data_IF_173352736314
#
_entry.id   IF_173352736314
#
_cell.length_a   1.000
_cell.length_b   1.000
_cell.length_c   1.000
_cell.angle_alpha   90.00
_cell.angle_beta   90.00
_cell.angle_gamma   90.00
#
_symmetry.space_group_name_H-M   'P 1'
#
loop_
_entity.id
_entity.type
_entity.pdbx_description
1 polymer ?
#
# COMPACT_ATOMS: atom_id res chain seq x y z
N UNK A 1 -11.15 43.41 -31.42
CA UNK A 1 -9.85 42.62 -30.38
C UNK A 1 -8.16 43.05 -31.03
N UNK A 2 -7.34 43.99 -30.59
CA UNK A 2 -6.06 44.22 -31.32
C UNK A 2 -4.82 43.28 -31.72
N UNK A 3 -4.96 43.08 -32.47
CA UNK A 3 -4.47 42.00 -33.09
C UNK A 3 -2.48 41.83 -32.57
N UNK A 4 -2.24 43.07 -32.23
CA UNK A 4 -0.76 43.37 -31.73
C UNK A 4 -0.77 42.82 -29.70
N UNK A 5 -1.71 43.08 -29.34
CA UNK A 5 -2.10 43.15 -28.03
C UNK A 5 -2.11 41.57 -27.61
N UNK A 6 -2.78 40.39 -28.69
CA UNK A 6 -2.69 39.33 -28.65
C UNK A 6 -1.42 38.50 -29.28
N UNK A 7 -1.43 38.85 -29.89
CA UNK A 7 0.63 38.33 -30.32
C UNK A 7 1.30 38.82 -29.08
N UNK A 8 1.22 39.74 -28.78
CA UNK A 8 1.57 39.91 -27.15
C UNK A 8 1.79 38.97 -25.97
N UNK A 9 0.55 38.79 -25.83
CA UNK A 9 0.20 37.62 -24.63
C UNK A 9 0.60 36.28 -25.05
N UNK A 10 0.50 35.83 -26.28
CA UNK A 10 0.75 34.68 -26.41
C UNK A 10 2.35 34.50 -26.49
N UNK A 11 3.05 35.41 -27.16
CA UNK A 11 4.66 35.27 -26.87
C UNK A 11 4.98 35.04 -25.14
N UNK A 12 4.34 35.92 -24.55
CA UNK A 12 4.48 36.14 -23.03
C UNK A 12 4.07 34.85 -22.01
N UNK A 13 2.60 34.45 -22.91
CA UNK A 13 2.03 32.92 -22.20
C UNK A 13 3.05 31.41 -22.96
N UNK A 14 3.82 32.06 -23.65
CA UNK A 14 4.92 30.97 -24.31
C UNK A 14 6.31 31.44 -23.30
N UNK A 15 6.39 31.98 -22.57
CA UNK A 15 7.54 32.65 -21.61
C UNK A 15 7.43 31.92 -20.67
N UNK A 16 6.15 31.83 -19.98
CA UNK A 16 6.08 31.06 -18.98
C UNK A 16 6.35 29.65 -18.59
N UNK A 17 7.02 28.71 -19.76
CA UNK A 17 6.73 27.53 -19.70
C UNK A 17 5.46 26.63 -19.29
N UNK A 18 4.69 27.24 -19.51
CA UNK A 18 3.02 26.51 -18.89
C UNK A 18 2.68 24.86 -19.85
N UNK A 19 3.55 25.40 -21.17
CA UNK A 19 3.13 24.26 -22.05
C UNK A 19 4.03 23.12 -21.97
N UNK A 20 5.22 23.47 -20.86
CA UNK A 20 5.66 21.69 -20.53
C UNK A 20 5.61 20.83 -19.32
N UNK A 21 4.31 21.70 -18.84
CA UNK A 21 3.42 20.93 -17.52
C UNK A 21 2.17 20.28 -18.03
N UNK A 22 2.63 18.59 -17.59
CA UNK A 22 1.44 18.16 -18.07
C UNK A 22 0.43 18.26 -17.14
N UNK A 23 -0.68 18.15 -18.08
CA UNK A 23 -2.24 18.88 -17.39
C UNK A 23 -2.54 17.36 -16.90
N UNK A 24 -3.30 17.23 -15.41
CA UNK A 24 -3.57 16.81 -14.86
C UNK A 24 -5.05 17.06 -14.01
N UNK A 25 -5.91 15.72 -13.50
CA UNK A 25 -7.02 15.48 -13.19
C UNK A 25 -6.59 16.55 -11.87
N UNK A 26 -8.00 17.39 -11.61
CA UNK A 26 -8.72 17.71 -10.49
C UNK A 26 -8.25 17.14 -9.30
N UNK A 27 -7.35 17.57 -8.26
CA UNK A 27 -7.28 16.55 -6.92
C UNK A 27 -5.77 15.98 -7.49
N UNK A 28 -5.11 15.53 -8.38
CA UNK A 28 -4.16 15.06 -8.47
C UNK A 28 -3.19 15.50 -7.70
N UNK A 29 -2.37 14.39 -6.85
CA UNK A 29 -1.27 14.95 -6.54
C UNK A 29 0.06 14.43 -6.98
N UNK A 30 1.76 15.42 -7.30
CA UNK A 30 2.81 15.07 -7.90
C UNK A 30 3.77 15.59 -7.54
N UNK A 31 4.88 14.89 -7.19
CA UNK A 31 6.39 15.59 -6.87
C UNK A 31 7.02 16.33 -8.00
N UNK A 32 7.40 17.36 -7.69
CA UNK A 32 7.71 18.33 -8.62
C UNK A 32 9.72 17.56 -9.28
N UNK A 33 9.52 17.69 -10.19
CA UNK A 33 11.05 17.33 -11.24
C UNK A 33 12.11 17.12 -10.19
N UNK A 34 12.63 18.24 -9.07
CA UNK A 34 13.28 18.48 -8.46
C UNK A 34 13.58 17.79 -7.31
N UNK A 35 12.34 17.66 -6.95
CA UNK A 35 12.28 16.08 -5.41
C UNK A 35 12.19 14.36 -6.15
N UNK A 36 12.24 14.63 -7.82
CA UNK A 36 12.42 13.46 -8.08
C UNK A 36 13.42 13.00 -8.54
N UNK A 37 14.46 13.81 -8.84
CA UNK A 37 15.51 14.08 -9.00
C UNK A 37 16.23 13.18 -7.56
N UNK A 38 16.27 14.57 -6.63
CA UNK A 38 17.24 14.57 -5.30
C UNK A 38 16.65 12.70 -4.53
N UNK A 39 15.22 12.04 -5.17
CA UNK A 39 15.07 10.92 -5.18
C UNK A 39 15.55 9.73 -5.70
N UNK A 40 15.90 9.95 -6.79
CA UNK A 40 16.34 9.04 -7.49
C UNK A 40 18.13 8.84 -7.27
N UNK A 41 18.64 10.26 -6.82
CA UNK A 41 19.95 10.34 -5.65
C UNK A 41 20.27 9.63 -4.65
N UNK A 42 19.32 9.51 -3.92
CA UNK A 42 19.16 9.02 -2.25
C UNK A 42 18.88 7.59 -2.86
N UNK A 43 18.12 6.85 -4.17
CA UNK A 43 18.01 5.17 -4.36
C UNK A 43 19.60 5.05 -4.66
N UNK A 44 19.79 5.85 -5.73
CA UNK A 44 21.31 5.37 -6.16
C UNK A 44 22.37 5.04 -5.11
N UNK A 45 22.74 5.93 -3.86
CA UNK A 45 23.36 5.94 -2.98
C UNK A 45 23.07 4.75 -2.14
N UNK A 46 20.97 4.39 -1.68
CA UNK A 46 21.32 3.21 -0.88
C UNK A 46 21.71 2.19 -1.75
N UNK A 47 21.33 1.83 -3.14
CA UNK A 47 21.60 0.82 -3.73
C UNK A 47 22.90 0.77 -3.88
N UNK A 48 24.00 1.59 -3.89
CA UNK A 48 25.38 0.93 -3.69
C UNK A 48 25.90 1.10 -2.33
N UNK A 49 25.06 1.08 -1.23
CA UNK A 49 25.25 0.65 -0.24
C UNK A 49 25.21 -0.80 0.28
N UNK A 50 24.31 -0.74 -0.64
CA UNK A 50 23.45 -2.67 -0.22
C UNK A 50 24.31 -3.22 -0.93
N UNK A 51 25.00 -3.09 -2.09
CA UNK A 51 25.84 -3.93 -2.59
C UNK A 51 27.16 -4.10 -2.00
N UNK A 52 27.65 -3.00 -1.31
CA UNK A 52 28.81 -2.94 -0.82
C UNK A 52 28.81 -3.69 0.91
N UNK A 53 27.39 -4.05 0.83
CA UNK A 53 27.23 -4.95 2.36
C UNK A 53 27.56 -5.92 1.80
N UNK A 54 26.74 -6.75 0.82
CA UNK A 54 26.46 -7.78 0.26
C UNK A 54 28.13 -8.41 -0.08
N UNK A 55 29.12 -6.96 -0.49
CA UNK A 55 30.40 -7.80 -1.00
C UNK A 55 31.12 -7.74 0.22
N UNK A 56 30.91 -7.02 1.15
CA UNK A 56 31.73 -7.34 2.98
C UNK A 56 31.15 -8.39 3.64
N UNK A 57 29.95 -9.17 3.05
CA UNK A 57 29.34 -10.38 4.17
C UNK A 57 29.92 -11.52 3.02
N UNK A 58 30.21 -11.04 1.70
CA UNK A 58 31.32 -12.42 1.09
C UNK A 58 32.51 -12.29 1.35
N UNK A 59 33.03 -11.50 1.54
CA UNK A 59 34.79 -11.59 1.52
C UNK A 59 34.91 -12.19 3.22
N UNK A 60 34.05 -12.42 4.27
CA UNK A 60 33.43 -12.51 5.27
C UNK A 60 33.28 -14.73 5.34
N UNK A 61 34.47 -14.83 5.01
CA UNK A 61 34.02 -16.65 5.10
C UNK A 61 33.44 -17.16 5.93
N UNK A 62 33.22 -16.72 7.07
CA UNK A 62 32.66 -16.76 8.19
C UNK A 62 31.80 -16.67 8.86
N UNK A 63 30.94 -15.87 7.89
CA UNK A 63 29.22 -15.43 8.39
C UNK A 63 28.25 -16.73 7.49
N UNK A 64 28.24 -16.93 8.30
CA UNK A 64 26.90 -18.37 8.52
C UNK A 64 25.88 -17.04 8.18
N UNK A 65 25.06 -16.85 6.83
CA UNK A 65 24.06 -16.75 6.16
C UNK A 65 23.62 -16.91 4.82
N UNK A 66 22.51 -17.61 4.70
CA UNK A 66 22.18 -18.76 3.73
C UNK A 66 21.90 -17.50 2.58
N UNK A 67 22.44 -17.63 1.14
CA UNK A 67 21.48 -17.55 -0.21
C UNK A 67 19.84 -17.00 0.35
N UNK A 68 18.83 -15.94 0.65
CA UNK A 68 17.84 -15.72 0.60
C UNK A 68 16.88 -17.36 1.64
N UNK A 69 16.82 -17.90 2.34
CA UNK A 69 16.79 -18.62 3.07
C UNK A 69 15.44 -18.69 3.12
N UNK A 70 15.16 -19.41 1.84
CA UNK A 70 13.22 -20.05 1.93
C UNK A 70 13.16 -20.16 3.65
N UNK A 71 13.28 -19.52 4.59
CA UNK A 71 12.68 -20.04 5.56
C UNK A 71 11.25 -20.16 5.55
N UNK A 72 11.11 -21.48 5.66
CA UNK A 72 9.54 -22.10 5.84
C UNK A 72 9.17 -21.33 7.75
N UNK A 73 8.40 -20.29 6.98
CA UNK A 73 8.05 -19.61 8.30
C UNK A 73 6.87 -20.05 7.92
N UNK A 74 6.28 -21.01 9.21
CA UNK A 74 5.10 -21.45 9.44
C UNK A 74 3.61 -20.25 8.94
N UNK A 75 3.37 -20.81 7.62
CA UNK A 75 2.34 -19.54 7.04
C UNK A 75 1.29 -19.81 8.28
N UNK A 76 0.97 -19.11 9.13
CA UNK A 76 -0.35 -19.00 10.14
C UNK A 76 -1.59 -18.15 8.53
N UNK A 77 -2.41 -18.97 7.97
CA UNK A 77 -3.20 -18.76 7.04
C UNK A 77 -3.99 -17.61 7.78
N UNK A 78 -3.08 -16.44 6.99
CA UNK A 78 -3.90 -15.31 7.39
C UNK A 78 -5.04 -15.52 6.58
N UNK A 79 -6.46 -15.19 7.05
CA UNK A 79 -8.00 -15.42 6.91
C UNK A 79 -8.46 -14.48 5.40
N UNK A 80 -7.10 -13.27 5.99
CA UNK A 80 -6.98 -11.97 4.93
C UNK A 80 -6.43 -11.93 3.98
N UNK A 81 -5.78 -13.15 3.42
CA UNK A 81 -4.46 -13.07 2.26
C UNK A 81 -5.25 -13.32 1.45
N UNK A 82 -7.12 -13.95 1.34
CA UNK A 82 -7.55 -14.52 0.57
C UNK A 82 -7.94 -13.61 -0.81
N UNK A 83 -7.49 -13.62 -1.55
CA UNK A 83 -7.58 -12.30 -2.61
C UNK A 83 -7.01 -11.13 -2.43
N UNK A 84 -5.59 -11.15 -2.83
CA UNK A 84 -5.37 -9.64 -3.08
C UNK A 84 -6.25 -8.45 -3.84
N UNK A 85 -7.65 -8.74 -4.00
CA UNK A 85 -8.59 -7.44 -4.06
C UNK A 85 -9.16 -7.23 -3.13
N UNK A 86 -8.26 -5.95 -2.83
CA UNK A 86 -9.33 -4.92 -2.20
C UNK A 86 -10.42 -5.09 -1.47
N UNK A 87 -11.39 -5.80 -0.74
CA UNK A 87 -13.14 -5.96 -0.54
C UNK A 87 -13.40 -4.62 -1.77
N UNK A 88 -13.93 -4.94 -2.80
CA UNK A 88 -14.69 -3.71 -3.60
C UNK A 88 -15.56 -2.68 -2.46
N UNK A 89 -15.48 -2.49 -1.49
CA UNK A 89 -16.19 -1.80 -0.65
C UNK A 89 -15.17 -0.91 0.47
N UNK A 90 -13.87 -1.70 0.59
CA UNK A 90 -13.21 -1.13 1.52
C UNK A 90 -11.89 -0.50 0.66
N UNK A 91 -12.16 1.18 0.34
CA UNK A 91 -11.19 2.32 1.11
C UNK A 91 -10.31 2.22 0.28
N UNK A 92 -9.48 1.54 -1.20
CA UNK A 92 -8.73 1.59 -1.73
C UNK A 92 -8.45 2.90 -2.49
N UNK A 93 -8.54 3.68 -2.28
CA UNK A 93 -9.15 5.57 -2.60
C UNK A 93 -8.01 6.26 -1.21
N UNK A 94 -7.38 5.27 -0.50
CA UNK A 94 -7.15 6.54 0.70
C UNK A 94 -5.75 5.75 1.36
N UNK A 95 -4.80 4.99 1.10
CA UNK A 95 -4.31 4.68 1.59
C UNK A 95 -2.40 4.64 1.15
N UNK A 96 -2.59 5.23 -0.43
CA UNK A 96 -1.29 5.31 -1.14
C UNK A 96 -0.56 6.95 -0.99
N UNK A 97 0.36 7.03 -0.39
CA UNK A 97 0.64 8.36 -0.05
C UNK A 97 1.63 8.99 -0.93
N UNK A 98 2.11 10.26 -1.66
CA UNK A 98 3.83 10.13 -2.03
C UNK A 98 4.83 10.28 -1.36
N UNK A 99 5.47 9.49 -2.01
CA UNK A 99 7.08 9.04 -1.17
C UNK A 99 6.72 7.37 -0.65
N UNK A 100 5.60 7.22 -0.44
CA UNK A 100 5.48 5.52 0.19
C UNK A 100 6.28 4.52 -1.54
N UNK A 101 6.94 3.95 -0.40
CA UNK A 101 7.76 2.54 -1.04
C UNK A 101 6.94 1.38 -1.56
N UNK A 102 6.92 1.13 -2.79
CA UNK A 102 5.76 -0.17 -3.30
C UNK A 102 6.79 -0.72 -3.56
N UNK A 103 6.35 -2.14 -4.29
CA UNK A 103 6.47 -3.36 -5.22
C UNK A 103 5.46 -3.64 -6.03
N UNK A 104 5.59 -3.64 -7.13
CA UNK A 104 4.92 -4.59 -8.13
C UNK A 104 4.27 -6.01 -7.90
N UNK A 105 3.20 -6.12 -7.54
CA UNK A 105 2.98 -7.68 -7.25
C UNK A 105 2.36 -8.00 -8.44
N UNK A 106 1.78 -7.83 -9.98
CA UNK A 106 1.02 -8.14 -10.84
C UNK A 106 2.13 -8.46 -12.06
N UNK A 107 2.11 -9.55 -13.13
CA UNK A 107 2.68 -9.66 -14.24
C UNK A 107 2.03 -9.17 -15.09
N UNK A 108 0.83 -8.48 -15.54
CA UNK A 108 0.08 -8.17 -15.93
C UNK A 108 0.32 -6.63 -16.78
N UNK A 109 1.20 -5.64 -16.55
CA UNK A 109 1.21 -4.58 -16.44
C UNK A 109 3.01 -3.77 -17.09
N UNK A 110 3.71 -5.11 -17.31
CA UNK A 110 5.20 -5.32 -18.31
C UNK A 110 5.75 -4.46 -17.52
N UNK A 111 5.48 -4.13 -16.12
CA UNK A 111 6.64 -3.81 -15.10
C UNK A 111 7.00 -5.32 -14.76
N UNK A 112 8.39 -5.84 -14.54
CA UNK A 112 8.73 -7.35 -13.71
C UNK A 112 7.96 -7.16 -12.45
N UNK A 113 7.64 -8.56 -12.06
CA UNK A 113 6.99 -8.89 -10.60
C UNK A 113 8.30 -8.56 -9.64
N UNK A 114 8.12 -8.23 -8.63
CA UNK A 114 8.22 -7.93 -7.19
C UNK A 114 9.53 -6.58 -7.56
N UNK A 115 9.39 -6.07 -8.38
CA UNK A 115 10.78 -4.66 -8.68
C UNK A 115 10.04 -3.58 -7.82
N UNK A 116 10.81 -3.52 -6.97
CA UNK A 116 10.44 -1.81 -5.82
C UNK A 116 10.61 -0.84 -6.57
N UNK A 117 9.31 0.43 -6.03
CA UNK A 117 9.59 1.42 -6.61
C UNK A 117 9.59 2.58 -5.66
N UNK A 118 9.30 4.19 -5.82
CA UNK A 118 8.47 4.96 -4.57
C UNK A 118 7.52 5.95 -5.78
N UNK A 119 6.42 6.23 -5.31
CA UNK A 119 4.86 6.77 -5.28
C UNK A 119 5.78 8.42 -5.57
N UNK A 120 5.22 9.16 -7.16
CA UNK A 120 5.62 9.92 -7.37
C UNK A 120 4.82 11.06 -7.99
N UNK A 121 3.71 10.56 -7.92
CA UNK A 121 2.25 10.89 -8.65
C UNK A 121 0.97 10.06 -8.02
N UNK A 122 -0.12 10.72 -8.04
CA UNK A 122 -1.42 9.95 -7.54
C UNK A 122 -2.37 10.54 -8.28
N UNK A 123 -3.22 9.86 -9.37
CA UNK A 123 -4.35 10.11 -10.09
C UNK A 123 -5.46 9.90 -9.77
N UNK A 124 -6.58 10.80 -9.05
CA UNK A 124 -7.95 9.74 -8.82
C UNK A 124 -8.65 10.52 -10.20
N UNK A 125 -8.80 9.00 -10.37
CA UNK A 125 -9.92 9.55 -11.94
C UNK A 125 -11.45 8.63 -10.72
N UNK A 126 -13.02 9.47 -11.02
CA UNK A 126 -13.84 8.73 -10.42
C UNK A 126 -14.42 7.22 -9.77
N UNK A 127 -13.77 6.19 -10.89
CA UNK A 127 -13.93 5.08 -11.19
C UNK A 127 -12.60 4.23 -10.37
N UNK A 128 -11.63 4.88 -10.78
CA UNK A 128 -10.11 4.33 -10.65
C UNK A 128 -9.15 5.43 -10.13
N UNK A 129 -7.91 4.62 -9.42
CA UNK A 129 -7.07 5.13 -8.70
C UNK A 129 -5.63 4.38 -9.88
N UNK A 130 -4.61 5.60 -9.93
CA UNK A 130 -4.05 5.56 -11.17
C UNK A 130 -2.57 6.13 -9.98
N UNK A 131 -1.21 5.67 -9.88
CA UNK A 131 -0.12 6.01 -9.25
C UNK A 131 0.94 6.01 -10.28
N UNK A 132 1.50 7.31 -9.85
CA UNK A 132 3.02 7.12 -10.90
C UNK A 132 4.00 6.57 -10.43
N UNK A 133 4.69 5.78 -10.52
CA UNK A 133 6.09 4.80 -9.67
C UNK A 133 7.47 5.57 -10.34
N UNK A 134 8.22 5.40 -9.90
CA UNK A 134 9.64 5.69 -10.32
C UNK A 134 10.81 4.37 -9.30
N UNK A 135 10.51 3.52 -10.52
CA UNK A 135 11.27 2.02 -9.65
C UNK A 135 12.98 2.50 -9.46
N UNK A 136 13.21 1.56 -8.64
CA UNK A 136 14.54 1.57 -8.58
C UNK A 136 15.63 1.50 -9.52
N UNK A 137 15.08 0.63 -10.59
CA UNK A 137 16.12 -0.11 -11.67
C UNK A 137 15.09 0.37 -13.11
N UNK A 138 15.85 0.54 -13.93
CA UNK A 138 15.54 0.55 -15.18
C UNK A 138 14.84 -0.64 -15.91
N UNK A 139 13.72 -0.81 -16.17
CA UNK A 139 13.04 -1.93 -17.17
C UNK A 139 12.65 -1.75 -18.35
N UNK A 140 12.11 -2.50 -19.25
CA UNK A 140 11.64 -2.67 -21.09
C UNK A 140 10.86 -1.94 -20.80
N UNK A 141 9.48 -2.41 -19.75
CA UNK A 141 8.46 -1.57 -19.72
C UNK A 141 8.08 -0.02 -19.33
N UNK A 142 9.40 0.62 -19.28
CA UNK A 142 9.37 1.93 -18.52
C UNK A 142 9.60 2.91 -19.61
N UNK A 143 9.16 4.28 -18.87
CA UNK A 143 9.20 5.72 -19.37
C UNK A 143 9.81 6.77 -18.58
N UNK A 144 10.17 7.87 -18.76
CA UNK A 144 10.74 8.60 -18.17
C UNK A 144 9.87 9.78 -17.66
N UNK A 145 8.49 9.16 -17.61
CA UNK A 145 7.47 10.35 -17.02
C UNK A 145 7.21 11.66 -17.25
N UNK A 146 7.73 11.60 -19.08
CA UNK A 146 7.72 13.36 -19.46
C UNK A 146 8.93 14.17 -19.02
N UNK A 147 10.22 13.14 -18.91
CA UNK A 147 11.54 13.94 -18.70
C UNK A 147 11.33 14.25 -16.87
N UNK A 148 10.74 13.51 -16.27
CA UNK A 148 10.86 13.97 -15.12
C UNK A 148 11.86 13.02 -14.05
N UNK A 149 11.89 11.78 -14.33
CA UNK A 149 12.84 10.39 -14.23
C UNK A 149 13.85 10.03 -14.97
N UNK A 150 14.66 8.92 -14.91
CA UNK A 150 15.55 8.65 -15.38
C UNK A 150 15.13 8.16 -16.36
N UNK A 151 15.28 7.79 -17.91
CA UNK A 151 14.82 6.55 -18.61
C UNK A 151 14.61 5.92 -18.30
N UNK A 152 13.36 4.77 -18.65
CA UNK A 152 13.03 3.72 -18.69
C UNK A 152 12.75 3.35 -16.73
N UNK A 153 12.86 4.37 -15.92
CA UNK A 153 12.66 4.14 -14.42
C UNK A 153 11.05 4.32 -13.75
N UNK A 154 10.54 4.70 -14.77
CA UNK A 154 9.11 5.34 -14.51
C UNK A 154 7.71 4.67 -15.01
N UNK A 155 6.96 4.72 -14.63
CA UNK A 155 5.61 3.76 -14.84
C UNK A 155 4.23 4.86 -14.31
N UNK A 156 2.83 4.74 -15.04
CA UNK A 156 1.44 4.99 -14.30
C UNK A 156 1.25 3.52 -14.56
N UNK A 157 0.95 3.87 -12.98
CA UNK A 157 0.07 1.84 -12.40
C UNK A 157 -1.15 1.98 -11.59
N UNK A 158 -2.02 0.81 -11.84
CA UNK A 158 -2.87 1.11 -11.14
C UNK A 158 -2.60 0.67 -9.46
N UNK A 159 -3.48 1.11 -8.70
CA UNK A 159 -2.43 0.90 -7.12
C UNK A 159 -3.45 -0.13 -7.12
N UNK A 160 -4.27 -1.16 -7.88
CA UNK A 160 -3.92 -2.66 -7.35
C UNK A 160 -3.20 -3.19 -7.75
N UNK A 161 -2.05 -2.89 -8.77
CA UNK A 161 -0.41 -4.05 -9.08
C UNK A 161 0.46 -3.45 -8.05
N UNK A 162 -0.03 -3.04 -7.07
CA UNK A 162 1.09 -2.81 -6.31
C UNK A 162 0.96 -2.82 -4.79
N UNK A 163 1.56 -3.46 -3.83
CA UNK A 163 1.90 -3.28 -2.77
C UNK A 163 2.78 -2.04 -1.89
N UNK A 164 2.29 -1.48 -0.90
CA UNK A 164 3.41 -0.78 -0.05
C UNK A 164 4.08 -1.19 0.81
N UNK A 165 5.19 -0.88 0.96
CA UNK A 165 6.32 -1.32 2.39
C UNK A 165 6.14 -0.58 3.38
N UNK A 166 6.05 0.75 3.22
CA UNK A 166 5.97 1.47 3.95
C UNK A 166 5.38 0.87 5.13
N UNK A 167 6.14 0.94 6.39
CA UNK A 167 5.12 0.33 7.60
C UNK A 167 4.33 1.39 8.55
N UNK A 168 2.81 1.45 7.79
CA UNK A 168 1.67 2.22 8.12
C UNK A 168 1.95 1.91 9.68
N UNK A 169 2.03 2.31 10.94
CA UNK A 169 1.47 2.13 12.38
C UNK A 169 0.16 2.21 12.11
N UNK A 170 -0.41 0.77 12.83
CA UNK A 170 -1.59 -0.12 12.67
C UNK A 170 -1.75 0.92 13.55
N UNK A 171 -2.39 2.15 14.08
CA UNK A 171 -3.43 2.69 14.79
C UNK A 171 -4.77 2.05 15.30
N UNK A 172 -4.88 1.28 16.43
CA UNK A 172 -5.79 0.31 16.96
C UNK A 172 -7.05 0.88 16.37
N UNK A 173 -7.46 2.22 16.02
CA UNK A 173 -8.35 3.06 15.89
C UNK A 173 -9.41 2.61 14.84
N UNK A 174 -9.51 1.90 13.65
CA UNK A 174 -10.20 1.06 13.27
C UNK A 174 -10.74 -0.48 13.49
N UNK A 175 -10.85 -0.48 15.12
CA UNK A 175 -11.44 -1.59 15.53
C UNK A 175 -12.44 -0.98 16.30
N UNK A 176 -12.84 0.05 16.49
CA UNK A 176 -13.32 0.83 17.78
C UNK A 176 -14.70 1.42 17.03
N UNK A 177 -15.25 0.72 15.84
CA UNK A 177 -16.39 1.48 15.18
C UNK A 177 -17.80 -0.04 14.80
N UNK A 178 -17.57 -0.70 15.72
CA UNK A 178 -18.63 -2.12 15.47
C UNK A 178 -19.24 -2.63 16.74
N UNK A 179 -19.07 -1.63 17.92
CA UNK A 179 -19.75 -1.96 19.14
C UNK A 179 -21.26 -1.11 19.38
N UNK A 180 -21.00 -0.29 19.03
CA UNK A 180 -22.28 1.04 18.99
C UNK A 180 -23.87 0.52 18.45
N UNK A 181 -23.71 -0.33 17.02
CA UNK A 181 -24.70 -0.71 16.34
C UNK A 181 -25.10 -1.89 17.02
N UNK A 182 -24.84 -2.42 18.06
CA UNK A 182 -25.58 -3.59 18.76
C UNK A 182 -26.58 -3.28 19.63
N UNK A 183 -26.12 -2.19 20.28
CA UNK A 183 -27.22 -1.43 22.03
C UNK A 183 -27.97 -0.61 21.34
N UNK A 184 -28.70 -0.57 19.76
CA UNK A 184 -29.84 0.15 19.81
C UNK A 184 -30.80 -0.74 19.22
N UNK A 185 -30.32 -2.23 19.11
CA UNK A 185 -31.95 -3.14 19.08
C UNK A 185 -32.92 -3.93 20.00
N UNK A 186 -32.21 -3.65 21.39
CA UNK A 186 -33.39 -3.49 22.33
C UNK A 186 -33.80 -2.54 23.13
N UNK A 187 -34.36 -2.65 22.72
CA UNK A 187 -36.11 -1.62 22.83
C UNK A 187 -36.91 -1.88 22.05
N UNK A 188 -38.02 -2.81 21.82
CA UNK A 188 -39.41 -2.71 21.53
C UNK A 188 -40.40 -3.25 22.41
N UNK A 189 -41.77 -2.53 22.37
CA UNK A 189 -42.67 -3.20 23.80
C UNK A 189 -43.32 -4.10 23.39
N UNK A 190 -43.80 -4.38 24.90
CA UNK A 190 -45.00 -5.63 25.34
C UNK A 190 -46.37 -5.41 25.05
N UNK A 191 -46.34 -6.75 24.49
CA UNK A 191 -47.77 -7.31 24.50
C UNK A 191 -47.35 -8.73 24.38
N UNK A 192 -48.11 -10.21 25.12
CA UNK A 192 -49.25 -10.31 25.68
C UNK A 192 -49.96 -11.33 25.38
N UNK A 193 -50.48 -12.57 26.08
CA UNK A 193 -50.91 -13.57 25.21
C UNK A 193 -50.14 -14.91 25.96
N UNK A 194 -50.08 -15.88 26.84
CA UNK A 194 -51.00 -16.71 27.41
C UNK A 194 -50.41 -18.63 26.06
N UNK A 195 -49.87 -19.81 26.70
CA UNK A 195 -49.82 -20.66 27.06
C UNK A 195 -48.79 -21.77 26.46
N UNK A 196 -48.73 -22.79 27.40
CA UNK A 196 -48.02 -24.34 27.04
C UNK A 196 -46.63 -24.67 27.47
N UNK A 197 -45.98 -25.10 28.89
CA UNK A 197 -45.51 -26.34 28.93
C UNK A 197 -44.65 -26.99 27.70
N UNK A 198 -43.70 -27.19 27.36
CA UNK A 198 -43.15 -28.71 27.66
C UNK A 198 -41.58 -28.72 28.08
N UNK A 199 -41.13 -29.21 28.82
CA UNK A 199 -39.52 -28.82 29.57
C UNK A 199 -38.35 -29.53 28.19
N UNK A 200 -37.32 -28.52 28.59
CA UNK A 200 -35.82 -29.16 29.00
C UNK A 200 -34.94 -28.40 29.41
N UNK A 201 -34.41 -29.04 30.72
CA UNK A 201 -33.62 -28.75 31.74
C UNK A 201 -32.22 -28.86 30.94
N UNK A 202 -31.01 -27.59 31.52
CA UNK A 202 -30.15 -27.89 30.61
C UNK A 202 -29.07 -28.64 32.27
N UNK A 203 -28.03 -29.95 31.76
CA UNK A 203 -27.47 -30.50 32.33
C UNK A 203 -26.26 -29.65 33.44
N UNK A 204 -26.01 -30.51 34.01
CA UNK A 204 -25.11 -28.97 35.11
C UNK A 204 -23.62 -29.27 34.41
N UNK A 205 -22.27 -28.58 34.57
CA UNK A 205 -21.25 -28.83 33.76
C UNK A 205 -20.50 -29.43 34.69
N UNK A 206 -19.79 -30.34 33.82
CA UNK A 206 -18.96 -31.81 34.56
C UNK A 206 -17.47 -31.13 35.69
N UNK A 207 -16.86 -31.98 36.21
CA UNK A 207 -16.13 -31.26 37.21
C UNK A 207 -14.79 -31.06 36.26
N UNK A 208 -13.84 -30.12 36.67
CA UNK A 208 -12.73 -30.17 35.70
C UNK A 208 -11.58 -31.20 36.91
N UNK A 209 -10.21 -31.18 36.26
CA UNK A 209 -9.44 -32.35 36.47
C UNK A 209 -8.70 -31.99 38.08
N UNK A 210 -8.19 -32.98 38.78
CA UNK A 210 -7.54 -32.10 39.75
C UNK A 210 -6.20 -31.87 39.64
N UNK A 211 -5.42 -31.51 40.25
CA UNK A 211 -4.35 -30.35 40.50
C UNK A 211 -3.00 -31.41 40.64
N UNK A 212 -2.04 -31.43 40.16
CA UNK A 212 -1.02 -32.15 40.75
C UNK A 212 0.01 -32.17 42.82
N UNK A 213 -0.56 -33.07 42.64
CA UNK A 213 0.62 -32.73 44.13
C UNK A 213 2.03 -32.57 44.12
N UNK A 214 2.30 -31.50 45.17
CA UNK A 214 3.70 -30.97 44.74
C UNK A 214 4.79 -32.03 45.98
N UNK A 215 5.71 -32.11 45.65
CA UNK A 215 6.86 -32.96 46.49
C UNK A 215 6.82 -32.73 47.63
N UNK A 216 6.97 -34.06 48.47
CA UNK A 216 7.80 -33.37 49.99
C UNK A 216 8.26 -34.40 49.66
N UNK A 217 9.70 -33.51 50.85
CA UNK A 217 11.04 -34.16 51.14
C UNK A 217 11.60 -35.80 51.19
#
# INVERSE_FOLDING_TARGET
VDLAVVSRLVKWLDSLGLKQQPFLPVGSQAASKATIAKLEQFTKRMLRRQEDLVKTIRDDESGFYSAAEAREIGVVKLKNLENGRPSTKDKVRSFMVLGDRVFNRSSETGVPFGVRGTVVGIFNNAKEVYVEVVYDEPFAGGTSLNSRCTEMCGKLENVTNLLVLTPKKWSKQDDISKDEDVKAAEQLPAKGGDAEESGFRPLPPKPLPPKPLAPSE
#
